data_IF_241208320633
#
_entry.id   IF_241208320633
#
_cell.length_a   1.000
_cell.length_b   1.000
_cell.length_c   1.000
_cell.angle_alpha   90.00
_cell.angle_beta   90.00
_cell.angle_gamma   90.00
#
_symmetry.space_group_name_H-M   'P 1'
#
loop_
_entity.id
_entity.type
_entity.pdbx_description
1 polymer ?
#
# COMPACT_ATOMS: atom_id res chain seq x y z
N UNK A 1 20.67 2.29 -23.11
CA UNK A 1 21.18 2.10 -21.66
C UNK A 1 20.49 1.87 -20.94
N UNK A 2 20.05 0.99 -20.34
CA UNK A 2 19.20 0.51 -19.36
C UNK A 2 19.90 0.65 -17.97
N UNK A 3 20.21 2.06 -16.67
CA UNK A 3 21.04 1.88 -16.01
C UNK A 3 20.09 1.16 -15.19
N UNK A 4 21.27 0.08 -14.58
CA UNK A 4 21.52 -0.96 -13.66
C UNK A 4 20.43 -0.60 -12.39
N UNK A 5 19.43 -0.59 -11.69
CA UNK A 5 18.81 -0.14 -10.52
C UNK A 5 19.62 -1.29 -9.51
N UNK A 6 19.86 -0.15 -8.53
CA UNK A 6 21.35 -0.70 -7.28
C UNK A 6 19.91 -1.80 -6.75
N UNK A 7 20.77 -2.89 -6.17
CA UNK A 7 19.93 -3.80 -5.58
C UNK A 7 20.55 -4.20 -3.88
N UNK A 8 19.82 -4.12 -2.97
CA UNK A 8 19.81 -4.32 -1.75
C UNK A 8 19.57 -5.40 -1.06
N UNK A 9 20.31 -6.41 -0.59
CA UNK A 9 20.01 -7.15 0.36
C UNK A 9 19.07 -6.80 1.68
N UNK A 10 17.79 -7.78 1.44
CA UNK A 10 17.07 -7.36 2.34
C UNK A 10 17.80 -7.98 3.89
N UNK A 11 17.78 -7.67 4.50
CA UNK A 11 18.16 -7.71 6.01
C UNK A 11 16.90 -7.05 7.42
N UNK A 12 17.17 -8.33 8.68
CA UNK A 12 15.83 -7.51 9.54
C UNK A 12 16.47 -6.10 10.11
N UNK A 13 15.70 -5.26 10.36
CA UNK A 13 15.54 -4.20 11.51
C UNK A 13 16.52 -5.08 12.86
N UNK A 14 17.64 -4.53 13.33
CA UNK A 14 17.52 -4.56 14.40
C UNK A 14 17.03 -4.25 15.86
N UNK A 15 16.25 -3.63 16.13
CA UNK A 15 15.39 -2.79 16.14
C UNK A 15 14.01 -3.40 16.20
N UNK A 16 13.39 -3.80 17.73
CA UNK A 16 12.26 -4.38 17.67
C UNK A 16 11.25 -3.23 17.29
N UNK A 17 10.32 -3.60 16.14
CA UNK A 17 9.40 -2.94 16.28
C UNK A 17 8.67 -1.86 17.37
N UNK A 18 8.15 -1.08 17.30
CA UNK A 18 7.43 -0.67 18.21
C UNK A 18 6.24 -0.82 18.59
N UNK A 19 5.19 -0.65 19.63
CA UNK A 19 3.98 -1.65 19.77
C UNK A 19 3.13 -0.89 19.23
N UNK A 20 3.06 0.66 18.79
CA UNK A 20 2.56 1.35 18.04
C UNK A 20 2.45 1.25 16.54
N UNK A 21 3.41 0.46 16.18
CA UNK A 21 3.63 0.38 14.73
C UNK A 21 4.22 1.30 14.27
N UNK A 22 4.78 2.17 14.79
CA UNK A 22 5.58 3.82 14.10
C UNK A 22 6.64 3.54 13.68
N UNK A 23 6.90 4.13 12.54
CA UNK A 23 8.01 4.14 11.30
C UNK A 23 8.39 2.85 10.91
N UNK A 24 6.94 0.85 10.53
CA UNK A 24 7.43 0.16 10.64
C UNK A 24 7.31 0.02 8.83
N UNK A 25 6.89 1.15 7.92
CA UNK A 25 7.39 1.08 6.47
C UNK A 25 8.86 2.22 6.57
N UNK A 26 9.73 2.53 6.92
CA UNK A 26 10.83 3.27 6.68
C UNK A 26 11.38 1.96 6.35
N UNK A 27 12.68 2.23 5.52
CA UNK A 27 13.42 1.18 4.79
C UNK A 27 14.98 2.04 5.30
N UNK A 28 15.84 1.29 6.21
CA UNK A 28 16.97 1.68 6.34
C UNK A 28 18.06 1.63 5.64
N UNK A 29 18.94 2.82 5.16
CA UNK A 29 19.96 2.48 4.16
C UNK A 29 21.25 3.35 4.79
N UNK A 30 22.52 2.57 4.36
CA UNK A 30 23.50 3.64 4.71
C UNK A 30 23.36 4.89 4.01
N UNK A 31 24.09 5.80 4.21
CA UNK A 31 24.13 7.19 3.77
C UNK A 31 24.53 6.92 2.32
N UNK A 32 25.38 6.58 2.01
CA UNK A 32 26.08 6.51 0.64
C UNK A 32 24.80 5.48 -0.16
N UNK A 33 24.15 4.70 0.35
CA UNK A 33 22.98 4.22 -0.65
C UNK A 33 21.86 5.00 -0.69
N UNK A 34 21.57 6.03 0.19
CA UNK A 34 20.84 6.98 0.07
C UNK A 34 21.00 7.68 -0.97
N UNK A 35 22.28 8.14 -1.46
CA UNK A 35 22.77 9.17 -2.48
C UNK A 35 23.02 8.53 -3.44
N UNK A 36 22.91 6.87 -3.63
CA UNK A 36 23.10 6.62 -4.85
C UNK A 36 21.56 5.62 -5.32
N UNK A 37 20.47 6.10 -4.44
CA UNK A 37 19.38 6.11 -5.16
C UNK A 37 18.60 7.35 -5.44
N UNK A 38 19.19 8.55 -4.52
CA UNK A 38 19.28 9.90 -4.97
C UNK A 38 17.99 10.33 -4.11
N UNK A 39 17.69 9.24 -3.14
CA UNK A 39 16.66 9.87 -1.61
C UNK A 39 17.15 10.23 -0.41
N UNK A 40 16.42 11.48 -0.02
CA UNK A 40 16.95 11.79 1.48
C UNK A 40 16.47 11.16 2.56
N UNK A 41 16.61 11.20 4.16
CA UNK A 41 15.95 10.45 4.82
C UNK A 41 14.30 11.20 4.86
N UNK A 42 13.33 10.33 4.98
CA UNK A 42 12.12 10.70 4.81
C UNK A 42 11.45 10.80 3.24
N UNK A 43 12.01 11.26 2.48
CA UNK A 43 11.54 10.93 0.98
C UNK A 43 11.00 9.11 0.67
N UNK A 44 9.82 9.52 -0.03
CA UNK A 44 9.09 8.09 -0.63
C UNK A 44 9.93 7.57 -1.46
N UNK A 45 9.72 6.17 -1.47
CA UNK A 45 11.06 5.34 -2.17
C UNK A 45 10.16 4.11 -2.71
N UNK A 46 10.00 3.66 -3.68
CA UNK A 46 9.72 2.09 -4.28
C UNK A 46 11.35 1.27 -4.44
N UNK A 47 9.96 0.05 -3.63
CA UNK A 47 10.48 -0.88 -3.63
C UNK A 47 9.90 -2.02 -4.63
N UNK A 48 10.87 -2.57 -5.17
CA UNK A 48 10.36 -3.90 -5.94
C UNK A 48 11.71 -5.18 -6.02
N UNK A 49 10.61 -5.98 -5.99
CA UNK A 49 11.65 -7.87 -5.69
C UNK A 49 11.49 -8.26 -7.48
N UNK A 50 12.44 -9.16 -7.84
CA UNK A 50 12.51 -9.94 -8.87
C UNK A 50 10.90 -9.66 -9.37
N UNK A 51 9.98 -9.87 -10.49
CA UNK A 51 8.95 -10.24 -10.62
C UNK A 51 7.89 -10.03 -9.42
N UNK A 52 7.90 -8.70 -9.05
CA UNK A 52 6.47 -8.41 -7.68
C UNK A 52 6.12 -7.32 -8.29
N UNK A 53 4.65 -6.50 -7.76
CA UNK A 53 4.22 -5.67 -7.69
C UNK A 53 5.52 -4.42 -6.75
N UNK A 54 5.42 -3.43 -7.57
CA UNK A 54 6.18 -2.67 -6.96
C UNK A 54 5.10 -1.88 -5.91
N UNK A 55 5.93 -1.53 -4.44
CA UNK A 55 5.53 -0.84 -3.23
C UNK A 55 6.16 -0.05 -3.15
N UNK A 56 5.57 0.95 -2.49
CA UNK A 56 6.03 2.13 -1.85
C UNK A 56 6.50 2.24 0.11
N UNK A 57 7.43 2.47 0.30
CA UNK A 57 7.87 2.88 1.82
C UNK A 57 8.79 4.27 1.77
N UNK A 58 9.03 4.82 2.80
CA UNK A 58 9.96 5.80 3.57
C UNK A 58 11.72 5.64 3.30
N UNK A 59 12.59 6.29 2.86
CA UNK A 59 13.87 6.13 2.95
C UNK A 59 13.93 6.76 4.44
N UNK A 60 15.21 5.93 4.99
CA UNK A 60 15.78 6.55 6.34
C UNK A 60 16.81 6.06 6.33
N UNK A 61 17.77 7.28 7.03
CA UNK A 61 19.28 6.52 7.54
C UNK A 61 19.39 5.74 8.36
N UNK A 62 20.20 4.84 8.47
CA UNK A 62 20.54 3.54 9.49
C UNK A 62 21.05 4.63 10.45
N UNK A 63 20.85 3.92 11.76
CA UNK A 63 21.49 4.11 12.56
C UNK A 63 23.00 3.32 13.08
N UNK A 64 23.00 2.33 12.71
CA UNK A 64 24.37 1.11 12.28
C UNK A 64 25.00 1.51 11.24
N UNK A 65 26.06 1.25 11.16
CA UNK A 65 27.03 1.27 10.20
C UNK A 65 26.72 0.11 9.40
N UNK A 66 25.94 0.13 8.39
CA UNK A 66 24.91 -1.19 7.62
C UNK A 66 26.19 -1.07 5.81
N UNK A 67 26.30 -2.26 5.31
CA UNK A 67 26.68 -2.38 4.15
C UNK A 67 25.34 -1.80 3.07
N UNK A 68 26.75 -0.91 2.07
CA UNK A 68 25.96 0.13 1.01
C UNK A 68 25.00 -0.78 0.26
N UNK A 69 25.21 -2.40 -0.01
CA UNK A 69 24.70 -3.07 -0.66
C UNK A 69 23.22 -3.82 0.16
N UNK A 70 23.01 -3.74 1.68
CA UNK A 70 21.76 -3.50 2.78
C UNK A 70 20.98 -3.17 3.19
N UNK A 71 19.72 -3.58 3.00
CA UNK A 71 18.86 -2.65 3.48
C UNK A 71 17.97 -3.12 4.28
N UNK A 72 18.01 -2.44 5.63
CA UNK A 72 17.05 -3.12 7.18
C UNK A 72 15.54 -2.91 6.69
N UNK A 73 14.68 -3.57 7.01
CA UNK A 73 13.31 -3.47 7.03
C UNK A 73 12.73 -3.85 8.28
N UNK A 74 11.41 -3.24 8.63
CA UNK A 74 10.47 -4.13 9.86
C UNK A 74 10.24 -5.46 9.58
N UNK A 75 9.58 -6.12 10.61
CA UNK A 75 8.72 -7.26 10.28
C UNK A 75 7.70 -7.39 9.34
N UNK A 76 7.08 -6.09 10.14
CA UNK A 76 5.62 -5.69 9.15
C UNK A 76 5.83 -5.52 7.71
N UNK A 77 6.84 -5.10 7.42
CA UNK A 77 7.15 -4.97 5.72
C UNK A 77 7.43 -5.96 5.18
N UNK A 78 8.26 -6.95 5.87
CA UNK A 78 8.62 -8.45 5.29
C UNK A 78 7.13 -9.22 4.95
N UNK A 79 6.28 -9.02 5.76
CA UNK A 79 5.19 -9.66 5.93
C UNK A 79 4.20 -9.40 5.12
N UNK A 80 4.09 -7.78 5.13
CA UNK A 80 3.00 -7.26 4.29
C UNK A 80 2.96 -7.30 2.48
N UNK A 81 4.57 -7.49 2.44
CA UNK A 81 5.13 -7.50 1.10
C UNK A 81 6.13 -8.28 0.86
N UNK A 82 5.62 -9.65 1.28
CA UNK A 82 6.20 -11.13 1.27
C UNK A 82 7.86 -11.09 0.88
N UNK A 83 8.27 -10.14 1.37
CA UNK A 83 10.41 -10.28 0.91
C UNK A 83 10.99 -11.19 2.16
N UNK A 84 11.86 -11.53 1.52
CA UNK A 84 12.51 -12.82 2.07
C UNK A 84 13.68 -12.27 2.61
N UNK A 85 14.18 -12.66 4.01
CA UNK A 85 15.90 -12.26 4.28
C UNK A 85 16.66 -12.91 3.50
N UNK A 86 17.72 -12.14 3.00
CA UNK A 86 18.53 -12.37 2.17
C UNK A 86 17.89 -12.43 0.22
N UNK A 87 16.98 -11.88 0.18
CA UNK A 87 16.38 -11.53 -1.44
C UNK A 87 17.03 -10.43 -1.50
N UNK A 88 17.15 -10.11 -2.72
CA UNK A 88 17.55 -8.74 -3.12
C UNK A 88 16.35 -8.00 -3.96
N UNK A 89 16.23 -6.84 -3.41
CA UNK A 89 15.70 -5.75 -4.21
C UNK A 89 15.81 -4.91 -4.58
N UNK A 90 15.11 -3.95 -5.54
CA UNK A 90 15.72 -2.66 -5.85
C UNK A 90 14.76 -1.72 -5.41
N UNK A 91 15.82 -0.54 -5.14
CA UNK A 91 14.75 0.76 -4.59
C UNK A 91 15.27 2.03 -5.65
N UNK A 92 14.22 2.47 -6.11
CA UNK A 92 14.41 3.81 -6.55
C UNK A 92 13.49 5.36 -6.21
N UNK A 93 13.79 6.13 -6.54
CA UNK A 93 12.95 7.18 -5.71
C UNK A 93 11.84 7.45 -6.49
N UNK A 94 10.50 7.28 -5.23
CA UNK A 94 9.67 7.73 -5.66
C UNK A 94 8.88 9.59 -6.01
N UNK A 95 8.92 10.01 -6.76
CA UNK A 95 8.79 11.79 -7.09
C UNK A 95 7.03 12.10 -6.59
N UNK A 96 6.40 10.96 -6.47
CA UNK A 96 5.00 11.30 -6.03
C UNK A 96 5.12 11.66 -4.31
N UNK A 97 4.02 12.87 -4.09
CA UNK A 97 4.05 12.69 -2.66
C UNK A 97 2.83 11.23 -1.70
N UNK A 98 3.59 10.95 -0.48
CA UNK A 98 2.62 10.36 -0.13
C UNK A 98 1.24 10.84 0.10
N UNK A 99 0.12 10.10 0.02
CA UNK A 99 -1.51 10.73 -0.06
C UNK A 99 -2.01 10.34 1.26
N UNK A 100 -2.76 11.52 1.70
CA UNK A 100 -3.74 11.56 3.03
C UNK A 100 -4.84 10.22 2.73
N UNK A 101 -4.57 9.36 3.44
CA UNK A 101 -6.25 8.65 4.23
C UNK A 101 -7.34 9.79 4.27
N UNK A 102 -8.21 9.24 3.16
CA UNK A 102 -10.05 10.26 3.16
C UNK A 102 -10.72 9.02 4.54
N UNK A 103 -10.91 8.11 4.01
CA UNK A 103 -11.08 6.58 5.16
C UNK A 103 -10.45 5.72 5.30
N UNK A 104 -10.40 4.89 6.49
CA UNK A 104 -10.05 3.32 6.33
C UNK A 104 -11.59 2.43 6.89
N UNK A 105 -11.11 1.33 6.02
CA UNK A 105 -11.39 -0.06 6.60
C UNK A 105 -11.69 -0.94 7.16
N UNK A 106 -12.13 -1.36 8.30
CA UNK A 106 -11.26 -2.82 9.42
C UNK A 106 -12.16 -3.63 9.59
N UNK A 107 -11.48 -4.99 9.61
CA UNK A 107 -12.45 -5.72 9.80
C UNK A 107 -12.03 -6.66 10.94
N UNK A 108 -12.98 -6.94 11.63
CA UNK A 108 -12.66 -7.83 12.79
C UNK A 108 -11.91 -8.95 12.54
N UNK A 109 -10.71 -9.08 12.66
CA UNK A 109 -9.90 -10.40 12.89
C UNK A 109 -9.58 -11.54 13.87
N UNK A 110 -10.18 -10.69 15.25
CA UNK A 110 -9.99 -11.60 16.51
C UNK A 110 -10.12 -13.33 16.38
N UNK A 111 -9.14 -13.73 17.01
CA UNK A 111 -9.24 -15.42 17.11
C UNK A 111 -10.57 -15.84 17.79
N UNK A 112 -10.69 -16.73 16.26
CA UNK A 112 -12.35 -17.47 16.51
C UNK A 112 -12.58 -18.04 18.17
N UNK A 113 -11.38 -18.83 18.95
CA UNK A 113 -11.57 -18.70 20.03
C UNK A 113 -11.41 -17.93 21.31
N UNK A 114 -11.24 -17.15 20.76
CA UNK A 114 -11.73 -15.21 22.09
C UNK A 114 -13.08 -14.77 21.58
N UNK A 115 -13.23 -14.95 20.55
CA UNK A 115 -14.65 -14.62 19.77
C UNK A 115 -15.85 -15.29 20.46
N UNK A 116 -15.18 -16.61 20.99
CA UNK A 116 -16.48 -17.52 21.23
C UNK A 116 -16.68 -17.20 23.14
N UNK A 117 -15.47 -16.75 23.32
CA UNK A 117 -15.49 -16.07 25.10
C UNK A 117 -16.13 -14.79 24.89
N UNK A 118 -16.25 -13.39 23.99
CA UNK A 118 -16.41 -12.37 24.30
C UNK A 118 -17.45 -11.54 23.60
N UNK A 119 -18.26 -12.87 22.74
CA UNK A 119 -19.70 -13.06 21.75
C UNK A 119 -18.86 -11.82 20.36
N UNK A 120 -19.74 -12.23 19.49
CA UNK A 120 -19.67 -11.07 18.38
C UNK A 120 -19.81 -9.48 18.91
N UNK A 121 -19.20 -8.69 17.61
CA UNK A 121 -19.23 -7.32 17.87
C UNK A 121 -20.30 -6.63 17.71
N UNK A 122 -21.22 -6.05 18.73
CA UNK A 122 -22.23 -5.81 18.18
C UNK A 122 -22.55 -4.38 17.45
N UNK A 123 -23.48 -3.99 16.80
CA UNK A 123 -23.48 -3.12 15.67
C UNK A 123 -23.89 -2.15 16.64
N UNK A 124 -24.41 -1.44 17.93
CA UNK A 124 -24.67 -0.64 18.66
C UNK A 124 -22.85 -0.46 19.54
N UNK A 125 -21.90 -1.17 19.49
CA UNK A 125 -20.52 -0.88 20.37
C UNK A 125 -20.06 -0.47 19.13
N UNK A 126 -19.85 -0.39 17.82
CA UNK A 126 -19.34 -0.48 16.67
C UNK A 126 -18.95 1.14 16.64
N UNK A 127 -19.55 1.87 16.75
CA UNK A 127 -19.21 3.30 16.87
C UNK A 127 -17.97 3.87 17.92
N UNK A 128 -17.84 3.03 19.10
CA UNK A 128 -17.25 2.95 20.10
C UNK A 128 -15.57 2.69 19.62
N UNK A 129 -15.67 1.04 19.25
CA UNK A 129 -14.67 0.91 18.73
C UNK A 129 -14.39 1.50 17.14
N UNK A 130 -14.98 2.03 16.58
CA UNK A 130 -13.98 3.25 15.24
C UNK A 130 -13.41 4.18 16.08
N UNK A 131 -13.89 4.91 16.88
CA UNK A 131 -13.19 5.76 17.56
C UNK A 131 -12.53 5.65 18.30
N UNK A 132 -12.44 4.35 19.22
CA UNK A 132 -10.93 3.59 20.21
C UNK A 132 -9.79 3.54 18.89
N UNK A 133 -10.31 2.93 18.08
CA UNK A 133 -9.34 2.86 16.78
C UNK A 133 -8.70 4.34 16.26
N UNK A 134 -8.88 5.27 16.05
CA UNK A 134 -8.35 6.37 16.01
C UNK A 134 -7.02 6.77 16.23
N UNK A 135 -6.97 6.27 17.97
CA UNK A 135 -5.61 6.81 18.30
C UNK A 135 -4.83 5.95 18.14
N UNK A 136 -4.57 4.52 18.05
CA UNK A 136 -3.94 3.69 17.27
C UNK A 136 -3.26 4.03 16.40
N UNK A 137 -4.40 4.13 15.07
CA UNK A 137 -4.21 4.71 13.87
C UNK A 137 -3.02 5.80 13.56
N UNK A 138 -3.93 6.85 14.25
CA UNK A 138 -3.14 8.20 14.78
C UNK A 138 -1.52 8.02 14.78
N UNK A 139 -1.04 6.97 16.00
CA UNK A 139 -0.01 6.58 16.53
C UNK A 139 0.87 6.20 15.38
N UNK A 140 0.36 5.40 14.66
CA UNK A 140 1.12 4.36 13.24
C UNK A 140 1.33 5.46 12.52
N UNK A 141 0.55 6.56 12.07
CA UNK A 141 0.75 7.55 11.07
C UNK A 141 0.64 7.03 9.94
N UNK A 142 1.51 6.22 9.54
CA UNK A 142 1.62 5.72 7.83
C UNK A 142 1.00 4.10 8.12
N UNK A 143 0.13 3.86 7.22
CA UNK A 143 -1.34 2.70 6.99
C UNK A 143 -0.73 2.22 5.51
N UNK A 144 -0.88 0.96 5.41
CA UNK A 144 -1.23 -0.08 4.27
C UNK A 144 -2.21 -1.15 4.60
N UNK A 145 -3.01 -1.44 3.80
CA UNK A 145 -3.63 -2.93 3.15
C UNK A 145 -3.25 -3.67 4.43
N UNK A 146 -3.67 -4.69 4.96
CA UNK A 146 -3.04 -5.55 5.68
C UNK A 146 -3.02 -5.93 7.01
N UNK A 147 -2.55 -4.55 7.37
CA UNK A 147 -1.76 -3.93 8.69
C UNK A 147 -3.06 -4.56 9.85
N UNK A 148 -2.30 -4.95 11.45
CA UNK A 148 -2.93 -5.37 12.12
C UNK A 148 -3.19 -4.63 13.45
N UNK A 149 -4.22 -4.09 13.83
CA UNK A 149 -4.33 -3.88 15.11
C UNK A 149 -5.21 -4.23 16.75
N UNK A 150 -4.25 -4.63 17.45
CA UNK A 150 -4.91 -4.70 18.69
C UNK A 150 -5.53 -3.53 19.74
N UNK A 151 -7.01 -3.96 19.90
CA UNK A 151 -7.65 -2.67 20.99
C UNK A 151 -8.41 -3.40 21.79
N UNK A 152 -7.88 -2.69 23.15
CA UNK A 152 -8.55 -3.80 24.12
C UNK A 152 -9.59 -2.27 24.85
N UNK A 153 -10.77 -2.22 24.58
CA UNK A 153 -11.60 -1.62 25.43
C UNK A 153 -12.45 -1.82 26.27
N UNK A 154 -12.28 -1.25 27.58
CA UNK A 154 -13.12 -1.95 29.07
C UNK A 154 -12.72 -3.23 28.97
N UNK A 155 -11.83 -4.03 28.78
CA UNK A 155 -11.15 -5.24 29.13
C UNK A 155 -11.28 -6.21 28.37
N UNK A 156 -11.97 -5.76 27.28
CA UNK A 156 -12.47 -6.70 25.98
C UNK A 156 -11.45 -6.52 25.01
N UNK A 157 -10.66 -7.18 24.49
CA UNK A 157 -9.52 -7.07 23.52
C UNK A 157 -10.03 -7.44 22.12
N UNK A 158 -10.04 -6.94 20.94
CA UNK A 158 -10.30 -7.46 19.99
C UNK A 158 -9.30 -6.89 18.87
N UNK A 159 -9.17 -7.95 17.72
CA UNK A 159 -7.54 -7.47 16.85
C UNK A 159 -8.55 -7.20 15.27
N UNK A 160 -7.93 -6.19 14.86
CA UNK A 160 -8.76 -5.78 13.46
C UNK A 160 -7.68 -5.25 12.47
N UNK A 161 -7.94 -5.67 11.22
CA UNK A 161 -7.33 -5.81 10.38
C UNK A 161 -7.62 -4.80 8.83
N UNK A 162 -6.47 -4.18 8.43
CA UNK A 162 -6.85 -3.24 7.24
C UNK A 162 -6.87 -3.65 6.51
N UNK A 163 -8.39 -3.11 5.69
CA UNK A 163 -8.68 -4.35 4.65
C UNK A 163 -9.33 -3.10 3.45
N UNK A 164 -9.21 -1.73 3.52
CA UNK A 164 -9.84 -0.92 2.37
C UNK A 164 -8.85 0.08 2.83
N UNK A 165 -8.34 1.14 2.09
CA UNK A 165 -8.22 2.46 1.84
C UNK A 165 -8.39 3.33 1.23
N UNK A 166 -9.34 4.41 1.30
CA UNK A 166 -9.55 5.36 0.77
C UNK A 166 -8.88 6.54 0.60
N UNK A 167 -8.00 6.74 -0.44
CA UNK A 167 -7.03 7.90 -0.56
C UNK A 167 -8.01 9.50 -0.92
N UNK A 168 -7.48 10.06 0.06
CA UNK A 168 -8.31 11.77 -0.12
C UNK A 168 -8.21 12.15 -1.70
N UNK A 169 -6.98 12.14 -2.22
CA UNK A 169 -6.31 11.82 -3.70
C UNK A 169 -6.17 10.85 -4.59
N UNK A 170 -6.60 10.38 -5.72
CA UNK A 170 -6.65 9.25 -6.25
C UNK A 170 -5.16 9.16 -6.98
N UNK A 171 -4.26 8.64 -6.10
CA UNK A 171 -2.91 8.16 -6.66
C UNK A 171 -3.03 7.03 -6.59
N UNK A 172 -2.29 6.37 -8.00
CA UNK A 172 -2.36 4.97 -8.39
C UNK A 172 -1.41 4.10 -8.32
N UNK A 173 -0.23 4.57 -7.75
CA UNK A 173 0.85 3.72 -7.01
C UNK A 173 1.55 3.08 -5.84
N UNK A 174 0.58 4.27 -5.21
CA UNK A 174 1.35 4.26 -3.75
C UNK A 174 0.30 2.77 -2.93
N UNK A 175 1.40 2.09 -2.03
CA UNK A 175 0.90 1.05 -1.15
C UNK A 175 0.85 1.38 0.36
N UNK A 176 1.21 2.56 0.65
CA UNK A 176 0.88 3.35 1.97
C UNK A 176 0.37 4.52 2.08
N UNK A 177 -0.33 5.05 3.10
CA UNK A 177 -0.96 6.06 3.05
C UNK A 177 -0.69 6.74 4.28
N UNK A 178 -1.06 8.61 4.45
CA UNK A 178 -0.98 8.78 5.79
C UNK A 178 -2.13 9.06 6.32
N UNK A 179 -2.15 8.45 7.90
CA UNK A 179 -3.17 8.78 8.30
C UNK A 179 -3.09 10.05 8.88
N UNK A 180 -4.22 10.46 8.91
CA UNK A 180 -4.43 11.99 9.94
C UNK A 180 -5.48 12.25 10.56
N UNK A 181 -5.40 13.08 11.46
CA UNK A 181 -6.85 13.85 11.55
C UNK A 181 -8.54 13.78 11.38
N UNK A 182 -8.30 13.51 9.48
CA UNK A 182 -9.53 14.24 9.01
C UNK A 182 -9.60 12.51 8.49
N UNK A 183 -8.85 11.65 8.51
CA UNK A 183 -9.10 10.26 8.42
C UNK A 183 -10.74 9.88 8.89
N UNK A 184 -11.42 9.02 8.07
CA UNK A 184 -12.16 8.60 9.28
C UNK A 184 -12.42 6.85 9.32
N UNK A 185 -12.11 6.59 10.32
CA UNK A 185 -12.44 4.64 10.58
C UNK A 185 -13.91 4.67 10.57
N UNK A 186 -13.99 3.30 10.10
CA UNK A 186 -15.14 2.39 9.41
C UNK A 186 -14.53 0.90 9.95
N UNK A 187 -15.22 0.32 10.63
CA UNK A 187 -15.56 -1.44 10.87
C UNK A 187 -16.42 -1.55 10.17
N UNK A 188 -16.17 -2.95 9.10
CA UNK A 188 -16.85 -3.81 8.74
C UNK A 188 -16.15 -4.88 7.19
N UNK A 189 -16.60 -5.38 6.20
CA UNK A 189 -16.16 -6.00 5.35
C UNK A 189 -15.45 -5.18 4.63
N UNK A 190 -14.75 -5.50 4.49
CA UNK A 190 -14.46 -4.37 2.62
C UNK A 190 -15.58 -4.30 1.79
N UNK A 191 -15.81 -3.06 1.30
CA UNK A 191 -16.25 -2.46 0.21
C UNK A 191 -15.79 -3.37 -1.12
N UNK A 192 -16.97 -4.65 -1.71
CA UNK A 192 -16.29 -4.66 -3.07
C UNK A 192 -16.74 -3.62 -3.87
N UNK A 193 -15.60 -3.22 -4.03
CA UNK A 193 -15.12 -2.00 -5.29
C UNK A 193 -14.67 -3.28 -6.10
N UNK A 194 -15.29 -3.35 -7.00
CA UNK A 194 -15.23 -4.16 -8.14
C UNK A 194 -14.07 -3.44 -8.93
N UNK A 195 -12.66 -3.39 -9.31
CA UNK A 195 -11.70 -2.88 -9.74
C UNK A 195 -12.50 -2.64 -11.28
N UNK A 196 -12.80 -1.25 -11.61
CA UNK A 196 -13.57 -0.72 -12.71
C UNK A 196 -12.30 -0.94 -13.46
N UNK A 197 -12.24 -2.01 -14.36
CA UNK A 197 -11.70 -1.72 -15.64
C UNK A 197 -11.11 -0.50 -16.13
N UNK A 198 -9.95 -0.49 -15.87
CA UNK A 198 -8.96 0.65 -16.79
C UNK A 198 -10.00 0.88 -18.05
N UNK A 199 -10.47 0.28 -18.98
CA UNK A 199 -10.72 0.37 -19.90
C UNK A 199 -12.69 0.01 -19.80
N UNK A 200 -13.35 1.78 -20.13
CA UNK A 200 -14.61 1.29 -20.00
C UNK A 200 -14.79 0.42 -21.15
N UNK A 201 -15.89 -0.44 -21.39
CA UNK A 201 -15.80 -1.13 -22.37
C UNK A 201 -17.40 -1.82 -22.57
N UNK A 202 -18.46 -1.93 -23.32
CA UNK A 202 -19.42 -2.32 -23.20
C UNK A 202 -19.34 -3.90 -23.61
N UNK A 203 -19.47 -4.97 -23.44
CA UNK A 203 -19.37 -6.31 -23.85
C UNK A 203 -20.16 -6.16 -25.38
N UNK A 204 -19.97 -6.99 -25.78
CA UNK A 204 -20.87 -7.53 -26.94
C UNK A 204 -22.21 -8.92 -26.68
N UNK A 205 -21.72 -9.47 -25.82
CA UNK A 205 -22.30 -10.88 -25.03
C UNK A 205 -23.43 -10.48 -24.52
N UNK A 206 -25.00 -10.90 -25.73
CA UNK A 206 -25.69 -10.80 -24.97
C UNK A 206 -26.97 -9.75 -26.16
N UNK A 207 -25.98 -8.91 -26.53
CA UNK A 207 -26.79 -7.97 -27.44
C UNK A 207 -26.90 -8.33 -28.99
N UNK A 208 -27.81 -8.73 -29.64
CA UNK A 208 -27.94 -8.69 -31.07
C UNK A 208 -28.39 -8.15 -31.77
N UNK A 209 -28.24 -7.38 -32.68
CA UNK A 209 -28.11 -6.73 -33.82
C UNK A 209 -27.43 -4.84 -33.47
N UNK A 210 -27.16 -5.05 -32.48
CA UNK A 210 -26.34 -3.70 -31.99
C UNK A 210 -25.32 -3.32 -32.26
N UNK A 211 -24.56 -4.46 -33.40
CA UNK A 211 -22.77 -4.23 -33.38
C UNK A 211 -22.40 -3.16 -33.57
N UNK A 212 -23.00 -2.44 -34.41
CA UNK A 212 -22.47 -0.37 -34.95
C UNK A 212 -22.51 0.13 -33.80
N UNK A 213 -23.83 0.23 -32.76
CA UNK A 213 -23.74 1.38 -31.78
C UNK A 213 -23.11 1.00 -31.17
N UNK A 214 -22.51 -0.60 -30.39
CA UNK A 214 -21.79 -0.84 -29.59
C UNK A 214 -19.99 -0.23 -30.13
N UNK A 215 -20.04 -0.25 -31.75
CA UNK A 215 -18.19 -0.16 -31.83
C UNK A 215 -18.35 1.46 -31.65
N UNK A 216 -19.59 2.28 -31.71
CA UNK A 216 -19.70 3.74 -31.63
C UNK A 216 -19.73 4.17 -30.30
N UNK A 217 -20.11 3.51 -29.25
CA UNK A 217 -20.14 3.93 -27.95
C UNK A 217 -18.71 3.24 -27.81
N UNK A 218 -18.13 2.07 -27.53
CA UNK A 218 -16.79 1.69 -27.23
C UNK A 218 -15.65 2.60 -28.18
N UNK A 219 -15.75 2.86 -29.04
CA UNK A 219 -15.00 4.12 -29.30
C UNK A 219 -14.83 5.51 -28.70
N UNK A 220 -15.99 5.91 -28.34
CA UNK A 220 -15.89 6.98 -26.85
C UNK A 220 -15.32 6.63 -25.79
N UNK A 221 -15.91 5.47 -25.68
CA UNK A 221 -15.92 5.20 -24.27
C UNK A 221 -13.86 4.86 -24.31
N UNK A 222 -13.31 5.07 -25.13
CA UNK A 222 -12.01 5.04 -25.12
C UNK A 222 -10.87 6.36 -24.75
N UNK A 223 -11.93 7.25 -24.88
CA UNK A 223 -11.45 8.55 -24.16
C UNK A 223 -11.60 8.72 -23.38
N UNK A 224 -12.25 7.80 -22.77
CA UNK A 224 -12.53 7.84 -20.75
C UNK A 224 -11.58 7.00 -20.33
N UNK A 225 -10.79 5.97 -20.93
CA UNK A 225 -10.58 4.99 -20.57
C UNK A 225 -9.08 5.49 -20.15
N UNK A 226 -8.38 5.18 -18.71
CA UNK A 226 -7.40 5.31 -18.55
C UNK A 226 -6.42 4.81 -18.89
N UNK A 227 -5.88 4.84 -20.19
CA UNK A 227 -4.92 4.27 -20.82
C UNK A 227 -3.37 4.99 -20.07
N UNK A 228 -2.92 4.27 -19.10
CA UNK A 228 -1.37 4.90 -19.12
C UNK A 228 -0.86 4.71 -20.44
N UNK A 229 -1.04 6.07 -20.83
CA UNK A 229 -0.29 6.39 -22.29
C UNK A 229 1.00 5.52 -21.95
N UNK A 230 1.58 4.47 -22.53
CA UNK A 230 2.63 3.70 -23.35
C UNK A 230 2.79 4.19 -24.59
N UNK A 231 3.34 5.32 -24.72
CA UNK A 231 3.74 6.03 -26.36
C UNK A 231 4.65 5.35 -26.45
N UNK A 232 4.57 4.30 -27.56
CA UNK A 232 5.54 3.65 -27.90
C UNK A 232 5.21 4.06 -29.07
N UNK A 233 7.44 4.80 -29.44
CA UNK A 233 7.30 5.58 -30.41
C UNK A 233 7.53 4.49 -31.66
N UNK A 234 6.86 4.86 -32.85
CA UNK A 234 6.55 4.41 -34.17
C UNK A 234 7.50 4.04 -34.50
N UNK A 235 7.73 2.60 -34.77
CA UNK A 235 8.90 1.89 -35.76
C UNK A 235 9.78 2.80 -36.77
N UNK A 236 9.13 3.53 -37.33
CA UNK A 236 9.88 4.34 -38.09
C UNK A 236 11.25 5.41 -37.19
N UNK A 237 10.84 5.73 -36.00
CA UNK A 237 11.91 6.74 -34.98
C UNK A 237 12.72 6.11 -34.37
N UNK A 238 12.69 4.88 -34.34
CA UNK A 238 13.98 3.79 -33.91
C UNK A 238 15.11 4.09 -34.83
N UNK A 239 15.52 4.96 -34.69
CA UNK A 239 17.50 4.88 -35.20
C UNK A 239 18.16 3.15 -34.86
N UNK A 240 18.46 2.84 -35.88
CA UNK A 240 19.32 1.66 -36.12
C UNK A 240 20.67 2.06 -35.58
#
# INVERSE_FOLDING_TARGET
>A
MVADTPRFTVRPLSKQPRSDQKDSFRVFLSASSLLLVKVRAGDLCRLESPGGSPKTAIAWSAAEKIPDTVVQISKTVQDLYGFKLGEKISISKENELLDEVSAIRLEECTDANKISTLGPLLEADRGHWEWGLEYPLSKCEIIAEGMVFDLDLRGNRRTFKVVEIEPLTQSRSNTIFQFTARSKVFIGQALHRQTLSSSLAVPSSGLGGLRQQLMQINERLRDFTIQEHNVVMPSFYRSS
#
